data_IF_138226654360
#
_entry.id   IF_138226654360
#
_cell.length_a   1.000
_cell.length_b   1.000
_cell.length_c   1.000
_cell.angle_alpha   90.00
_cell.angle_beta   90.00
_cell.angle_gamma   90.00
#
_symmetry.space_group_name_H-M   'P 1'
#
loop_
_entity.id
_entity.type
_entity.pdbx_description
1 polymer ?
#
# COMPACT_ATOMS: atom_id res chain seq x y z
N UNK A 1 59.81 20.45 -1.62
CA UNK A 1 59.35 19.00 -2.45
C UNK A 1 58.84 18.07 -1.45
N UNK A 2 58.08 18.33 -0.92
CA UNK A 2 57.68 17.04 0.02
C UNK A 2 55.67 17.00 0.26
N UNK A 3 55.56 18.19 0.39
CA UNK A 3 53.80 18.43 0.23
C UNK A 3 53.68 18.04 -0.96
N UNK A 4 53.74 18.49 -2.10
CA UNK A 4 53.53 18.04 -3.71
C UNK A 4 53.15 16.52 -3.90
N UNK A 5 54.26 15.71 -3.06
CA UNK A 5 54.03 14.38 -3.68
C UNK A 5 52.99 13.77 -2.73
N UNK A 6 52.71 14.06 -1.22
CA UNK A 6 51.50 13.76 -0.49
C UNK A 6 49.89 13.89 -1.53
N UNK A 7 50.30 15.01 -2.01
CA UNK A 7 49.10 15.61 -2.30
C UNK A 7 48.41 14.56 -3.49
N UNK A 8 49.94 14.07 -4.59
CA UNK A 8 49.47 13.56 -5.71
C UNK A 8 49.19 11.83 -5.21
N UNK A 9 49.60 11.18 -4.20
CA UNK A 9 49.28 9.99 -3.51
C UNK A 9 47.51 10.08 -3.03
N UNK A 10 47.46 11.25 -2.27
CA UNK A 10 45.79 11.54 -1.73
C UNK A 10 44.89 11.30 -2.87
N UNK A 11 45.35 12.15 -4.09
CA UNK A 11 44.43 12.02 -5.14
C UNK A 11 44.06 10.54 -6.31
N UNK A 12 45.19 9.89 -6.23
CA UNK A 12 45.22 8.69 -6.54
C UNK A 12 44.92 7.42 -6.23
N UNK A 13 44.24 7.63 -4.72
CA UNK A 13 44.16 6.70 -4.14
C UNK A 13 42.18 6.84 -3.60
N UNK A 14 41.60 8.14 -4.12
CA UNK A 14 40.31 8.67 -3.88
C UNK A 14 39.17 7.63 -4.88
N UNK A 15 39.42 7.27 -6.28
CA UNK A 15 39.69 6.38 -6.95
C UNK A 15 38.94 4.97 -6.58
N UNK A 16 40.19 4.60 -5.64
CA UNK A 16 39.83 2.58 -4.96
C UNK A 16 38.66 3.02 -3.90
N UNK A 17 38.44 3.86 -3.43
CA UNK A 17 37.36 4.07 -2.60
C UNK A 17 35.54 4.41 -2.68
N UNK A 18 35.93 5.06 -3.74
CA UNK A 18 34.42 5.11 -5.02
C UNK A 18 34.19 3.97 -5.62
N UNK A 19 34.42 2.35 -5.87
CA UNK A 19 34.55 1.76 -6.55
C UNK A 19 33.67 0.88 -5.89
N UNK A 20 33.27 0.49 -4.56
CA UNK A 20 32.24 -0.27 -4.21
C UNK A 20 30.76 0.16 -3.57
N UNK A 21 30.74 1.28 -3.94
CA UNK A 21 29.14 1.85 -4.01
C UNK A 21 28.48 1.85 -5.23
N UNK A 22 29.10 1.43 -6.55
CA UNK A 22 28.05 1.74 -7.36
C UNK A 22 27.63 0.47 -7.78
N UNK A 23 28.40 -0.65 -7.73
CA UNK A 23 27.75 -1.87 -7.50
C UNK A 23 26.59 -2.03 -6.77
N UNK A 24 25.47 -1.79 -6.72
CA UNK A 24 24.02 -2.50 -6.49
C UNK A 24 23.97 -3.51 -7.64
N UNK A 25 24.57 -5.07 -7.32
CA UNK A 25 24.07 -5.91 -8.55
C UNK A 25 22.22 -5.69 -8.72
N UNK A 26 22.36 -6.55 -9.92
CA UNK A 26 20.66 -6.87 -10.68
C UNK A 26 19.78 -7.37 -9.45
N UNK A 27 18.92 -7.00 -8.98
CA UNK A 27 17.66 -7.27 -8.31
C UNK A 27 17.89 -8.52 -8.55
N UNK A 28 17.87 -9.67 -7.30
CA UNK A 28 17.50 -11.20 -7.26
C UNK A 28 16.23 -11.19 -6.53
N UNK A 29 15.41 -11.64 -7.71
CA UNK A 29 14.09 -11.78 -6.82
C UNK A 29 12.65 -11.54 -8.22
N UNK A 30 11.40 -11.69 -7.83
CA UNK A 30 10.50 -11.44 -8.45
C UNK A 30 10.21 -9.84 -8.25
N UNK A 31 10.15 -8.69 -8.92
CA UNK A 31 10.18 -7.38 -8.30
C UNK A 31 8.97 -7.23 -7.54
N UNK A 32 9.20 -6.31 -6.26
CA UNK A 32 8.66 -6.12 -5.13
C UNK A 32 6.90 -6.11 -5.57
N UNK A 33 6.49 -6.39 -4.63
CA UNK A 33 4.82 -6.35 -4.50
C UNK A 33 4.34 -4.75 -4.75
N UNK A 34 3.72 -4.23 -5.39
CA UNK A 34 3.11 -2.95 -5.27
C UNK A 34 2.04 -3.11 -4.22
N UNK A 35 2.08 -1.92 -3.39
CA UNK A 35 1.37 -1.62 -2.66
C UNK A 35 -0.13 -0.80 -3.35
N UNK A 36 -1.07 -0.79 -3.20
CA UNK A 36 -2.28 -0.10 -3.70
C UNK A 36 -3.39 0.19 -3.09
N UNK A 37 -4.54 1.49 -3.46
CA UNK A 37 -4.94 1.77 -2.71
C UNK A 37 -5.82 1.86 -3.19
N UNK A 38 -7.69 1.46 -2.89
CA UNK A 38 -8.43 1.28 -4.34
C UNK A 38 -9.92 1.09 -3.72
N UNK A 39 -10.81 0.67 -4.55
CA UNK A 39 -12.50 0.56 -3.80
C UNK A 39 -12.07 -1.25 -4.88
N UNK A 40 -12.78 -1.94 -3.93
CA UNK A 40 -13.29 -3.02 -4.37
C UNK A 40 -15.13 -3.38 -4.66
N UNK A 41 -15.25 -3.88 -5.03
CA UNK A 41 -16.76 -4.28 -6.26
C UNK A 41 -16.93 -5.26 -6.87
N UNK A 42 -17.80 -6.05 -6.24
CA UNK A 42 -18.12 -6.97 -7.33
C UNK A 42 -19.31 -6.88 -8.20
N UNK A 43 -18.86 -7.51 -9.01
CA UNK A 43 -19.31 -7.50 -10.61
C UNK A 43 -19.80 -8.58 -10.99
N UNK A 44 -20.59 -9.61 -11.54
CA UNK A 44 -20.77 -10.78 -12.33
C UNK A 44 -19.84 -12.05 -11.83
N UNK A 45 -19.46 -12.00 -10.22
CA UNK A 45 -19.26 -13.07 -9.54
C UNK A 45 -18.02 -12.83 -9.23
N UNK A 46 -17.23 -12.11 -9.52
CA UNK A 46 -15.68 -11.09 -9.48
C UNK A 46 -15.39 -9.92 -8.64
N UNK A 47 -14.79 -9.96 -8.03
CA UNK A 47 -14.23 -9.12 -7.54
C UNK A 47 -13.57 -7.94 -8.04
N UNK A 48 -13.30 -6.63 -8.37
CA UNK A 48 -12.51 -5.47 -9.58
C UNK A 48 -12.11 -4.94 -8.44
N UNK A 49 -10.89 -4.30 -8.73
CA UNK A 49 -9.83 -3.31 -7.87
C UNK A 49 -9.88 -2.25 -8.73
N UNK A 50 -10.24 -1.21 -8.20
CA UNK A 50 -10.30 0.30 -9.14
C UNK A 50 -9.27 1.37 -8.37
N UNK A 51 -7.94 1.23 -8.13
CA UNK A 51 -7.13 2.51 -7.39
C UNK A 51 -7.45 3.76 -7.44
N UNK A 52 -6.92 4.25 -6.25
CA UNK A 52 -7.58 5.46 -5.56
C UNK A 52 -7.02 6.58 -6.38
N UNK A 53 -8.00 7.63 -7.65
CA UNK A 53 -7.51 8.96 -8.43
C UNK A 53 -6.91 7.91 -9.73
N UNK A 54 -7.64 7.05 -9.69
CA UNK A 54 -7.35 6.31 -11.31
C UNK A 54 -8.43 5.73 -11.64
N UNK A 55 -8.44 5.56 -13.45
CA UNK A 55 -9.87 4.80 -14.25
C UNK A 55 -10.21 3.21 -14.14
N UNK A 56 -8.52 3.08 -14.02
CA UNK A 56 -7.92 1.36 -14.46
C UNK A 56 -8.84 0.78 -13.36
N UNK A 57 -9.51 -0.38 -13.57
CA UNK A 57 -9.89 -1.62 -13.21
C UNK A 57 -9.36 -3.09 -13.21
N UNK A 58 -8.79 -2.98 -12.34
CA UNK A 58 -8.28 -5.01 -12.53
C UNK A 58 -8.84 -6.28 -11.44
N UNK A 59 -9.28 -7.09 -12.25
CA UNK A 59 -9.69 -8.20 -11.84
C UNK A 59 -8.92 -8.79 -10.86
N UNK A 60 -9.09 -8.93 -9.27
CA UNK A 60 -8.69 -9.44 -8.07
C UNK A 60 -8.84 -10.88 -8.15
N UNK A 61 -7.13 -11.34 -8.09
CA UNK A 61 -6.88 -12.64 -8.04
C UNK A 61 -5.98 -12.93 -6.17
N UNK A 62 -6.74 -13.50 -5.42
CA UNK A 62 -6.32 -13.90 -3.93
C UNK A 62 -4.87 -14.47 -4.21
N UNK A 63 -3.83 -14.36 -4.75
CA UNK A 63 -2.62 -15.67 -4.99
C UNK A 63 -2.03 -15.77 -3.92
N UNK A 64 -2.37 -14.60 -2.37
CA UNK A 64 -1.46 -15.01 -1.11
C UNK A 64 -2.34 -15.33 -0.30
N UNK A 65 -3.69 -16.14 -0.27
CA UNK A 65 -5.01 -16.65 0.73
C UNK A 65 -4.32 -15.51 1.66
N UNK A 66 -5.38 -14.55 1.61
CA UNK A 66 -5.34 -13.13 2.07
C UNK A 66 -6.11 -13.06 2.73
N UNK A 67 -7.20 -13.94 2.26
CA UNK A 67 -8.56 -14.11 2.93
C UNK A 67 -9.36 -12.84 2.24
N UNK A 68 -9.37 -11.98 1.55
CA UNK A 68 -9.46 -10.68 0.86
C UNK A 68 -10.54 -11.20 0.06
N UNK A 69 -11.14 -11.82 -0.44
CA UNK A 69 -12.64 -12.64 -1.03
C UNK A 69 -13.65 -13.32 -0.09
N UNK A 70 -13.11 -13.50 0.82
CA UNK A 70 -14.01 -13.72 2.29
C UNK A 70 -14.66 -12.59 2.87
N UNK A 71 -13.69 -11.89 3.28
CA UNK A 71 -13.53 -10.13 3.89
C UNK A 71 -14.83 -9.25 3.50
N UNK A 72 -14.51 -9.32 1.55
CA UNK A 72 -15.47 -8.56 1.09
C UNK A 72 -16.43 -8.91 0.87
N UNK A 73 -16.56 -10.30 0.65
CA UNK A 73 -18.44 -11.36 0.98
C UNK A 73 -18.92 -10.80 1.59
N UNK A 74 -18.52 -10.85 3.41
CA UNK A 74 -18.89 -10.04 4.43
C UNK A 74 -19.29 -8.95 4.32
N UNK A 75 -18.61 -7.90 4.12
CA UNK A 75 -18.85 -6.53 4.14
C UNK A 75 -19.49 -6.11 2.90
N UNK A 76 -19.85 -6.77 1.99
CA UNK A 76 -20.19 -6.17 0.44
C UNK A 76 -21.86 -6.78 0.97
N UNK A 77 -22.08 -8.13 2.10
CA UNK A 77 -23.38 -8.56 1.93
C UNK A 77 -24.23 -7.21 2.78
N UNK A 78 -23.75 -6.80 3.94
CA UNK A 78 -23.93 -5.08 4.60
C UNK A 78 -24.74 -4.30 3.54
N UNK A 79 -24.81 -4.09 2.31
CA UNK A 79 -25.25 -3.81 1.67
C UNK A 79 -24.58 -2.36 0.62
N UNK A 80 -23.24 -2.59 1.07
CA UNK A 80 -22.32 -1.13 0.63
C UNK A 80 -21.99 -1.57 -0.83
N UNK A 81 -22.01 -0.68 -1.77
CA UNK A 81 -21.76 -0.55 -3.33
C UNK A 81 -20.61 -0.83 -3.48
N UNK A 82 -19.61 -0.50 -2.30
CA UNK A 82 -17.95 -0.75 -2.97
C UNK A 82 -17.38 -0.68 -1.33
N UNK A 83 -16.09 -1.60 -1.34
CA UNK A 83 -15.06 -1.00 -0.01
C UNK A 83 -14.56 -0.23 -0.36
N UNK A 84 -13.20 -0.17 0.74
CA UNK A 84 -12.29 0.70 0.67
C UNK A 84 -11.19 -0.53 0.85
N UNK A 85 -10.04 -0.55 0.39
CA UNK A 85 -9.10 -1.75 0.53
C UNK A 85 -7.69 -1.35 0.48
N UNK A 86 -6.63 -1.88 1.10
CA UNK A 86 -5.45 -1.29 0.69
C UNK A 86 -4.72 -2.66 0.46
N UNK A 87 -4.25 -3.03 -0.19
CA UNK A 87 -3.05 -4.30 -1.19
C UNK A 87 -1.92 -3.84 -1.55
N UNK A 88 -1.02 -5.15 -1.14
CA UNK A 88 0.12 -5.40 -1.83
C UNK A 88 -0.06 -6.57 -2.61
N UNK A 89 0.34 -6.87 -3.84
CA UNK A 89 0.21 -7.73 -5.01
C UNK A 89 1.20 -7.17 -6.53
N UNK A 90 0.63 -7.95 -7.21
CA UNK A 90 1.93 -7.70 -8.51
C UNK A 90 0.11 -7.34 -10.17
N UNK A 91 0.58 -6.44 -10.48
CA UNK A 91 -0.23 -6.34 -11.54
C UNK A 91 0.24 -7.56 -12.68
N UNK A 92 -0.76 -7.65 -13.24
CA UNK A 92 -0.64 -8.78 -14.82
C UNK A 92 -1.55 -8.22 -15.43
N UNK A 93 -1.51 -8.71 -17.05
CA UNK A 93 -2.15 -8.38 -18.05
C UNK A 93 -3.63 -8.90 -18.27
N UNK A 94 -4.40 -8.42 -18.61
CA UNK A 94 -5.91 -8.37 -19.25
C UNK A 94 -5.54 -9.49 -19.83
N UNK A 95 -7.33 -10.10 -19.37
CA UNK A 95 -7.76 -11.91 -19.85
C UNK A 95 -8.95 -11.68 -20.46
N UNK A 96 -9.71 -9.98 -20.89
CA UNK A 96 -10.81 -10.09 -21.84
C UNK A 96 -11.98 -10.18 -21.06
N UNK A 97 -12.07 -9.92 -19.78
CA UNK A 97 -13.46 -10.02 -19.27
C UNK A 97 -13.73 -8.01 -18.80
N UNK A 98 -13.25 -7.00 -19.51
CA UNK A 98 -13.65 -5.95 -19.43
C UNK A 98 -12.64 -5.02 -18.13
N UNK A 99 -11.67 -5.66 -17.70
CA UNK A 99 -10.58 -5.15 -17.19
C UNK A 99 -9.30 -4.84 -17.84
N UNK A 100 -8.63 -3.73 -17.38
CA UNK A 100 -7.33 -3.11 -17.45
C UNK A 100 -6.34 -4.39 -17.54
N UNK A 101 -6.52 -4.92 -16.64
CA UNK A 101 -5.50 -5.86 -16.16
C UNK A 101 -6.23 -7.18 -14.44
N UNK A 102 -5.11 -7.50 -14.43
CA UNK A 102 -4.95 -8.62 -13.10
C UNK A 102 -4.43 -8.05 -12.01
N UNK A 103 -5.19 -8.13 -10.69
CA UNK A 103 -3.96 -7.85 -9.78
C UNK A 103 -4.28 -8.91 -8.54
N UNK A 104 -3.22 -9.95 -8.22
CA UNK A 104 -2.34 -10.97 -8.09
C UNK A 104 -2.27 -10.66 -6.65
N UNK A 105 -2.96 -10.36 -4.93
CA UNK A 105 -2.84 -9.61 -3.80
C UNK A 105 -1.94 -10.87 -3.28
N UNK A 106 -1.30 -10.57 -2.95
CA UNK A 106 -0.39 -11.34 -2.17
C UNK A 106 -0.32 -10.87 -0.39
N UNK A 107 -0.99 -9.82 -0.20
CA UNK A 107 -1.07 -8.93 1.20
C UNK A 107 -2.58 -8.40 1.68
N UNK A 108 -2.61 -8.17 2.34
CA UNK A 108 -4.30 -7.47 2.96
C UNK A 108 -3.71 -6.57 4.44
N UNK A 109 -3.61 -5.15 3.70
CA UNK A 109 -3.53 -4.77 4.62
C UNK A 109 -4.75 -4.22 5.86
N UNK A 110 -5.52 -3.94 4.95
CA UNK A 110 -6.90 -3.51 5.32
C UNK A 110 -8.22 -3.19 4.12
N UNK A 111 -9.27 -3.56 4.77
CA UNK A 111 -10.53 -3.54 3.91
C UNK A 111 -11.57 -3.14 5.02
N UNK A 112 -12.81 -2.25 4.63
CA UNK A 112 -13.92 -1.66 5.36
C UNK A 112 -14.42 -1.14 4.37
N UNK A 113 -15.76 -1.12 5.09
CA UNK A 113 -17.42 -0.51 4.25
C UNK A 113 -17.15 0.70 4.47
N UNK A 114 -17.06 1.29 5.79
CA UNK A 114 -17.51 2.72 5.96
C UNK A 114 -15.81 3.42 6.00
N UNK A 115 -16.14 4.67 6.28
CA UNK A 115 -15.07 6.08 6.32
C UNK A 115 -15.06 6.59 5.09
N UNK A 116 -14.00 7.41 4.84
CA UNK A 116 -13.73 8.53 4.39
C UNK A 116 -12.70 7.80 2.83
N UNK A 117 -12.16 6.51 2.77
CA UNK A 117 -11.85 5.53 2.54
C UNK A 117 -10.59 6.25 0.86
N UNK A 118 -10.74 6.27 -0.03
CA UNK A 118 -9.74 7.42 -1.20
C UNK A 118 -10.26 8.62 -0.67
N UNK A 119 -11.02 9.61 -0.62
CA UNK A 119 -10.85 10.77 0.01
C UNK A 119 -10.48 10.61 1.32
N UNK A 120 -9.70 10.16 2.10
CA UNK A 120 -8.79 10.27 3.00
C UNK A 120 -7.09 11.06 2.58
N UNK A 121 -6.79 12.51 3.15
CA UNK A 121 -5.44 12.49 2.48
C UNK A 121 -4.16 12.33 3.14
N UNK A 122 -4.59 12.03 4.27
CA UNK A 122 -3.95 11.59 5.30
C UNK A 122 -2.88 10.16 5.54
N UNK A 123 -3.62 9.54 4.50
CA UNK A 123 -3.26 7.50 4.58
C UNK A 123 -1.98 7.63 4.59
N UNK A 124 -1.65 8.48 3.65
CA UNK A 124 0.01 8.13 3.46
C UNK A 124 0.73 8.36 4.93
N UNK A 125 0.26 9.14 5.71
CA UNK A 125 0.82 8.82 6.60
C UNK A 125 0.54 7.82 7.79
N UNK A 126 -0.57 7.30 8.04
CA UNK A 126 -1.22 6.05 9.30
C UNK A 126 -0.50 4.83 8.56
N UNK A 127 0.05 4.43 9.33
CA UNK A 127 -0.12 2.53 9.96
C UNK A 127 -0.86 1.91 10.36
N UNK A 128 -1.82 2.16 10.95
CA UNK A 128 -3.16 1.80 11.02
C UNK A 128 -4.35 2.14 11.64
N UNK A 129 -5.87 2.00 11.43
CA UNK A 129 -6.96 3.01 11.67
C UNK A 129 -7.70 1.67 12.24
N UNK A 130 -8.04 2.44 13.15
CA UNK A 130 -9.58 1.57 13.53
C UNK A 130 -10.78 2.67 13.93
N UNK A 131 -12.18 2.41 13.76
CA UNK A 131 -13.29 3.36 14.07
C UNK A 131 -14.35 2.34 14.66
N UNK A 132 -15.31 2.57 15.72
CA UNK A 132 -15.94 2.04 16.25
C UNK A 132 -17.54 2.88 16.16
N UNK A 133 -19.13 2.58 16.04
CA UNK A 133 -19.99 3.10 15.85
C UNK A 133 -20.79 2.43 17.31
N UNK A 134 -21.20 3.64 17.80
CA UNK A 134 -22.28 3.28 19.25
C UNK A 134 -21.24 2.26 20.33
N UNK A 135 -20.06 3.40 20.94
CA UNK A 135 -19.83 4.00 20.68
C UNK A 135 -19.06 4.57 20.06
N UNK A 136 -19.03 5.89 19.35
CA UNK A 136 -18.04 6.10 18.71
C UNK A 136 -17.13 6.30 18.94
N UNK A 137 -15.53 6.05 18.24
CA UNK A 137 -14.54 6.29 18.62
C UNK A 137 -13.58 5.69 17.43
N UNK A 138 -12.27 6.68 17.47
CA UNK A 138 -10.97 6.54 16.38
C UNK A 138 -10.32 6.54 16.51
N UNK A 139 -9.45 5.36 16.29
CA UNK A 139 -7.54 5.45 16.86
C UNK A 139 -6.75 5.36 15.43
N UNK A 140 -5.99 6.32 15.46
CA UNK A 140 -5.02 6.40 14.21
C UNK A 140 -3.84 6.22 14.77
N UNK A 141 -2.89 5.41 14.07
CA UNK A 141 -0.96 5.38 14.57
C UNK A 141 -0.46 5.69 13.59
N UNK A 142 0.15 6.75 13.21
CA UNK A 142 1.35 6.98 12.09
C UNK A 142 2.45 7.43 12.96
N UNK A 143 3.99 8.07 12.14
CA UNK A 143 4.83 8.31 12.49
C UNK A 143 4.94 8.92 13.49
N UNK A 144 4.40 9.73 14.20
CA UNK A 144 4.10 10.50 15.42
C UNK A 144 3.63 9.77 16.58
N UNK A 145 3.15 8.40 16.61
CA UNK A 145 2.49 8.08 17.53
C UNK A 145 0.90 7.40 17.28
N UNK A 146 0.42 7.29 18.25
CA UNK A 146 -1.02 6.87 18.47
C UNK A 146 -1.82 7.99 18.52
N UNK A 147 -2.80 8.11 18.64
CA UNK A 147 -4.15 9.17 18.51
C UNK A 147 -5.33 8.77 18.66
N UNK A 148 -6.31 8.52 19.98
CA UNK A 148 -8.03 8.10 19.87
C UNK A 148 -8.68 9.63 20.20
N UNK A 149 -9.45 9.53 19.04
CA UNK A 149 -10.37 10.63 18.92
C UNK A 149 -12.04 9.94 19.76
N UNK A 150 -12.57 11.00 20.60
CA UNK A 150 -13.84 10.21 21.08
C UNK A 150 -14.83 11.75 21.39
N UNK A 151 -15.70 11.75 20.53
CA UNK A 151 -17.15 12.38 20.60
C UNK A 151 -16.79 13.43 21.83
N UNK A 152 -16.61 14.40 21.58
CA UNK A 152 -16.54 15.51 22.98
C UNK A 152 -15.44 15.83 23.81
N UNK A 153 -14.95 15.04 23.28
CA UNK A 153 -13.30 14.84 24.55
C UNK A 153 -12.17 15.44 23.77
N UNK A 154 -11.19 15.95 24.15
CA UNK A 154 -9.70 16.06 23.35
C UNK A 154 -9.27 15.27 22.83
N UNK A 155 -8.53 14.89 21.91
CA UNK A 155 -7.80 13.56 21.14
C UNK A 155 -6.75 13.30 22.37
N UNK A 156 -6.65 12.04 22.48
CA UNK A 156 -5.69 10.88 23.33
C UNK A 156 -4.66 10.72 22.53
N UNK A 157 -3.52 11.21 23.05
CA UNK A 157 -2.01 10.69 22.55
C UNK A 157 -0.68 10.41 23.39
#
# INVERSE_FOLDING_TARGET
MSITRTLLASFALLPLLTACQVYTGKPEGPPPATRLQGQLQAQGGQLFFTPCQEQRRFALVDSGNTGVTRAAAELLADGQAALFADLAGRLGGSQGNGSDGRFEVSQLYRIQGEGHGCDDLNFKRLTLRASGNEPFWQVEVGGKGLVLNRPDQPPLA
#
